data_IF_148390277442
#
_entry.id   IF_148390277442
#
_cell.length_a   1.000
_cell.length_b   1.000
_cell.length_c   1.000
_cell.angle_alpha   90.00
_cell.angle_beta   90.00
_cell.angle_gamma   90.00
#
_symmetry.space_group_name_H-M   'P 1'
#
loop_
_entity.id
_entity.type
_entity.pdbx_description
1 polymer ?
#
# COMPACT_ATOMS: atom_id res chain seq x y z
N UNK A 1 -1.95 59.83 -25.77
CA UNK A 1 -1.22 58.20 -25.78
C UNK A 1 -2.27 57.12 -25.44
N UNK A 2 -2.45 56.72 -26.65
CA UNK A 2 -3.96 55.91 -26.98
C UNK A 2 -4.28 54.65 -26.48
N UNK A 3 -5.18 54.57 -25.94
CA UNK A 3 -5.69 53.53 -25.44
C UNK A 3 -5.63 52.47 -25.59
N UNK A 4 -5.63 51.98 -27.58
CA UNK A 4 -4.74 51.20 -27.53
C UNK A 4 -3.61 50.78 -27.62
N UNK A 5 -3.03 51.50 -27.24
CA UNK A 5 -1.51 51.00 -27.15
C UNK A 5 -1.58 50.21 -25.67
N UNK A 6 -1.95 50.40 -24.66
CA UNK A 6 -1.70 50.20 -23.11
C UNK A 6 -2.50 48.82 -23.13
N UNK A 7 -3.74 48.53 -24.24
CA UNK A 7 -4.59 46.73 -24.30
C UNK A 7 -3.53 45.99 -25.00
N UNK A 8 -2.49 46.95 -25.58
CA UNK A 8 -2.12 45.64 -26.65
C UNK A 8 -0.67 45.45 -25.62
N UNK A 9 -0.20 46.27 -25.23
CA UNK A 9 1.53 46.05 -24.04
C UNK A 9 0.83 45.05 -23.24
N UNK A 10 -0.19 45.65 -22.38
CA UNK A 10 -0.69 44.34 -21.67
C UNK A 10 -1.14 42.89 -22.04
N UNK A 11 -1.41 42.55 -22.90
CA UNK A 11 -1.46 41.83 -23.63
C UNK A 11 -0.27 40.85 -24.23
N UNK A 12 0.94 41.24 -24.55
CA UNK A 12 2.15 40.60 -25.32
C UNK A 12 2.96 40.59 -23.75
N UNK A 13 2.63 41.73 -23.08
CA UNK A 13 3.29 41.23 -21.22
C UNK A 13 2.72 40.07 -20.96
N UNK A 14 1.67 39.27 -21.02
CA UNK A 14 1.08 37.96 -20.40
C UNK A 14 1.33 36.83 -21.08
N UNK A 15 1.58 37.11 -22.69
CA UNK A 15 1.84 36.46 -23.51
C UNK A 15 3.51 35.56 -23.07
N UNK A 16 4.35 36.68 -22.90
CA UNK A 16 5.68 36.88 -22.62
C UNK A 16 5.66 35.99 -21.61
N UNK A 17 5.14 36.48 -20.27
CA UNK A 17 5.27 35.73 -18.97
C UNK A 17 4.64 34.29 -18.68
N UNK A 18 3.43 34.02 -19.66
CA UNK A 18 3.12 32.69 -19.92
C UNK A 18 3.89 31.65 -21.01
N UNK A 19 4.82 31.94 -21.73
CA UNK A 19 5.72 31.32 -22.54
C UNK A 19 6.75 31.31 -21.42
N UNK A 20 7.40 32.58 -20.76
CA UNK A 20 8.16 31.81 -19.83
C UNK A 20 7.97 30.87 -18.75
N UNK A 21 6.97 31.10 -18.17
CA UNK A 21 6.62 30.38 -17.06
C UNK A 21 6.70 28.69 -17.99
N UNK A 22 6.03 28.71 -18.87
CA UNK A 22 6.33 27.32 -19.65
C UNK A 22 7.46 26.72 -19.99
N UNK A 23 8.05 27.32 -20.52
CA UNK A 23 9.86 27.10 -20.56
C UNK A 23 10.77 26.51 -19.48
N UNK A 24 10.43 27.63 -18.62
CA UNK A 24 10.85 27.29 -16.87
C UNK A 24 10.41 26.03 -16.42
N UNK A 25 8.81 26.14 -16.13
CA UNK A 25 8.59 24.35 -16.19
C UNK A 25 9.06 22.82 -16.68
N UNK A 26 9.23 23.59 -17.74
CA UNK A 26 9.78 22.13 -18.78
C UNK A 26 10.97 22.32 -18.32
N UNK A 27 12.14 22.98 -18.36
CA UNK A 27 13.15 23.05 -17.65
C UNK A 27 13.75 22.06 -16.30
N UNK A 28 12.51 23.11 -15.62
CA UNK A 28 12.52 22.59 -13.39
C UNK A 28 12.05 20.63 -14.32
N UNK A 29 11.20 20.39 -14.99
CA UNK A 29 10.87 18.91 -15.12
C UNK A 29 12.37 18.31 -15.82
N UNK A 30 12.48 18.71 -16.53
CA UNK A 30 14.07 18.23 -17.08
C UNK A 30 15.21 17.99 -16.42
N UNK A 31 15.24 18.74 -15.23
CA UNK A 31 16.60 18.84 -14.12
C UNK A 31 16.03 17.49 -12.78
N UNK A 32 14.87 17.69 -12.85
CA UNK A 32 14.15 16.54 -11.51
C UNK A 32 14.03 15.13 -12.65
N UNK A 33 13.82 15.17 -13.64
CA UNK A 33 14.50 13.82 -14.59
C UNK A 33 15.87 13.59 -14.18
N UNK A 34 16.99 14.29 -14.93
CA UNK A 34 18.32 14.11 -14.64
C UNK A 34 18.98 14.03 -13.42
N UNK A 35 18.13 14.41 -11.98
CA UNK A 35 18.16 13.89 -11.18
C UNK A 35 18.15 12.54 -10.34
N UNK A 36 17.15 12.24 -10.94
CA UNK A 36 16.53 10.86 -10.53
C UNK A 36 17.67 9.83 -11.34
N UNK A 37 17.94 9.98 -12.34
CA UNK A 37 18.41 9.08 -13.34
C UNK A 37 20.07 8.99 -12.58
N UNK A 38 20.17 10.07 -12.01
CA UNK A 38 21.77 9.91 -11.35
C UNK A 38 21.90 9.14 -10.09
N UNK A 39 20.86 9.35 -9.45
CA UNK A 39 20.37 9.04 -7.75
C UNK A 39 20.21 7.29 -7.95
N UNK A 40 19.78 6.81 -9.33
CA UNK A 40 19.46 5.48 -9.67
C UNK A 40 20.54 4.75 -9.92
N UNK A 41 22.17 5.81 -10.39
CA UNK A 41 23.09 4.58 -11.13
C UNK A 41 24.11 4.15 -10.09
N UNK A 42 24.07 5.18 -8.65
CA UNK A 42 24.97 4.64 -7.80
C UNK A 42 24.72 3.27 -6.89
N UNK A 43 24.14 2.70 -7.29
CA UNK A 43 23.82 1.36 -6.54
C UNK A 43 24.67 0.06 -7.08
N UNK A 44 26.00 -0.35 -6.74
CA UNK A 44 26.13 -1.64 -7.37
C UNK A 44 26.15 -2.75 -5.74
N UNK A 45 25.33 -3.62 -6.31
CA UNK A 45 24.90 -4.30 -4.92
C UNK A 45 26.46 -5.41 -4.50
N UNK A 46 26.63 -5.20 -3.90
CA UNK A 46 27.82 -6.25 -3.37
C UNK A 46 26.91 -7.42 -2.99
N UNK A 47 27.67 -8.74 -3.51
CA UNK A 47 26.85 -9.73 -3.34
C UNK A 47 27.36 -10.66 -2.23
N UNK A 48 26.54 -9.74 -1.21
CA UNK A 48 26.21 -10.44 0.18
C UNK A 48 25.07 -10.65 0.32
N UNK A 49 24.10 -11.15 0.12
CA UNK A 49 22.57 -11.47 0.49
C UNK A 49 22.53 -11.28 2.27
N UNK A 50 21.98 -10.37 2.30
CA UNK A 50 21.67 -10.34 4.06
C UNK A 50 20.35 -11.25 4.47
N UNK A 51 20.51 -12.09 4.88
CA UNK A 51 19.42 -12.95 6.07
C UNK A 51 17.84 -11.99 5.79
N UNK A 52 17.53 -11.75 4.78
CA UNK A 52 16.21 -11.38 4.27
C UNK A 52 14.88 -11.97 4.36
N UNK A 53 14.56 -12.45 5.01
CA UNK A 53 13.24 -13.81 4.81
C UNK A 53 12.65 -13.60 5.67
N UNK A 54 12.69 -13.41 7.71
CA UNK A 54 12.26 -13.86 8.58
C UNK A 54 11.17 -12.48 9.38
N UNK A 55 11.89 -11.34 9.40
CA UNK A 55 11.52 -10.23 10.39
C UNK A 55 10.43 -9.42 8.77
N UNK A 56 10.95 -9.23 7.83
CA UNK A 56 10.45 -8.58 6.66
C UNK A 56 8.76 -8.84 6.68
N UNK A 57 8.90 -10.52 6.24
CA UNK A 57 7.65 -10.91 6.61
C UNK A 57 6.60 -10.66 7.32
N UNK A 58 6.95 -11.05 8.92
CA UNK A 58 6.36 -10.83 10.47
C UNK A 58 5.65 -8.99 9.91
N UNK A 59 6.50 -8.12 9.42
CA UNK A 59 5.77 -6.38 9.13
C UNK A 59 5.15 -6.69 8.16
N UNK A 60 5.12 -7.63 6.58
CA UNK A 60 4.06 -7.16 5.82
C UNK A 60 2.90 -8.15 6.41
N UNK A 61 3.12 -9.42 7.19
CA UNK A 61 1.41 -10.15 8.32
C UNK A 61 2.01 -9.29 9.54
N UNK A 62 0.95 -8.98 9.93
CA UNK A 62 0.69 -8.57 11.43
C UNK A 62 -0.53 -9.38 11.67
N UNK A 63 -0.80 -9.69 12.82
CA UNK A 63 -1.74 -10.73 13.69
C UNK A 63 -2.04 -9.45 14.33
N UNK A 64 -3.96 -9.18 14.07
CA UNK A 64 -4.33 -8.00 14.88
C UNK A 64 -5.40 -8.48 16.26
N UNK A 65 -5.39 -10.01 16.11
CA UNK A 65 -6.34 -11.06 17.07
C UNK A 65 -5.86 -12.54 16.85
N UNK A 66 -5.79 -13.37 17.75
CA UNK A 66 -5.89 -13.09 19.20
C UNK A 66 -4.48 -11.84 19.58
N UNK A 67 -4.63 -11.92 20.74
CA UNK A 67 -3.55 -10.86 21.27
C UNK A 67 -2.62 -11.94 20.96
N UNK A 68 -0.91 -11.42 21.16
CA UNK A 68 -0.21 -11.95 20.49
C UNK A 68 0.68 -13.19 21.57
N UNK A 69 -0.04 -13.76 22.19
CA UNK A 69 0.44 -14.96 23.09
C UNK A 69 0.62 -16.43 22.25
N UNK A 70 0.94 -17.12 22.55
CA UNK A 70 1.65 -18.46 21.83
C UNK A 70 1.07 -19.62 21.98
N UNK A 71 0.19 -19.63 23.41
CA UNK A 71 -1.01 -20.01 23.36
C UNK A 71 -2.50 -20.04 22.55
N UNK A 72 -2.65 -18.35 22.50
CA UNK A 72 -3.97 -18.31 21.76
C UNK A 72 -3.65 -18.31 20.27
N UNK A 73 -2.43 -18.26 19.72
CA UNK A 73 -2.22 -18.31 18.18
C UNK A 73 -2.56 -20.44 18.24
N UNK A 74 -1.83 -20.98 18.99
CA UNK A 74 -1.84 -22.41 18.74
C UNK A 74 -3.98 -22.91 19.10
N UNK A 75 -4.38 -22.41 19.58
CA UNK A 75 -5.60 -22.65 19.54
C UNK A 75 -6.45 -22.05 18.32
N UNK A 76 -5.94 -21.27 17.50
CA UNK A 76 -7.11 -20.60 16.73
C UNK A 76 -7.13 -21.73 15.41
N UNK A 77 -8.27 -21.78 14.87
CA UNK A 77 -8.85 -22.74 14.24
C UNK A 77 -8.95 -22.38 12.38
N UNK A 78 -8.93 -21.21 12.36
CA UNK A 78 -9.16 -20.54 10.82
C UNK A 78 -7.89 -19.03 11.22
N UNK A 79 -7.16 -19.15 9.97
CA UNK A 79 -6.46 -17.73 9.67
C UNK A 79 -7.38 -16.88 8.73
N UNK A 80 -7.46 -15.83 8.92
CA UNK A 80 -8.52 -14.49 8.49
C UNK A 80 -7.36 -13.22 7.75
N UNK A 81 -7.21 -13.07 6.08
CA UNK A 81 -6.57 -12.49 6.33
C UNK A 81 -6.81 -11.73 5.11
N UNK A 82 -7.26 -9.98 6.64
CA UNK A 82 -7.28 -9.05 5.55
C UNK A 82 -6.60 -8.30 4.63
N UNK A 83 -6.97 -7.92 3.38
CA UNK A 83 -6.35 -7.29 2.02
C UNK A 83 -6.57 -5.74 2.00
N UNK A 84 -6.51 -4.91 2.31
CA UNK A 84 -6.59 -3.45 1.78
C UNK A 84 -6.76 -3.32 0.72
N UNK A 85 -7.39 -1.82 0.37
CA UNK A 85 -7.56 -1.30 -1.20
C UNK A 85 -6.60 -0.35 -1.52
N UNK A 86 -6.42 0.03 -2.07
CA UNK A 86 -6.10 1.37 -3.56
C UNK A 86 -6.24 2.34 -2.14
N UNK A 87 -4.79 3.49 -2.17
CA UNK A 87 -4.42 4.78 -1.74
C UNK A 87 -5.17 4.32 -0.51
N UNK A 88 -5.02 3.38 -0.01
CA UNK A 88 -5.94 3.02 1.56
C UNK A 88 -4.44 2.26 2.48
N UNK A 89 -4.57 1.86 3.55
CA UNK A 89 -3.76 1.17 4.60
C UNK A 89 -3.99 0.25 5.89
N UNK A 90 -3.18 -0.68 5.97
CA UNK A 90 -3.98 -2.02 6.57
C UNK A 90 -4.31 -1.10 8.30
N UNK A 91 -3.74 -0.12 9.13
CA UNK A 91 -4.44 0.73 10.27
C UNK A 91 -5.55 0.84 10.31
N UNK A 92 -6.08 1.70 8.81
CA UNK A 92 -7.42 2.31 8.91
C UNK A 92 -8.33 1.54 7.96
N UNK A 93 -7.99 1.37 6.98
CA UNK A 93 -9.29 0.58 5.98
C UNK A 93 -10.48 0.01 7.20
N UNK A 94 -9.79 -0.87 8.16
CA UNK A 94 -10.80 -1.51 8.99
C UNK A 94 -11.91 -0.89 10.20
N UNK A 95 -11.33 0.73 9.83
CA UNK A 95 -12.05 1.21 10.65
C UNK A 95 -13.67 2.11 11.07
N UNK A 96 -15.05 1.41 11.41
CA UNK A 96 -15.79 2.15 10.87
C UNK A 96 -16.18 3.11 12.15
N UNK A 97 -17.30 3.87 11.57
CA UNK A 97 -17.71 4.82 12.89
C UNK A 97 -19.26 4.55 13.24
N UNK A 98 -19.27 4.20 14.37
CA UNK A 98 -20.32 4.15 15.48
C UNK A 98 -20.64 5.38 16.25
N UNK A 99 -21.57 6.99 15.56
CA UNK A 99 -21.76 7.65 16.30
C UNK A 99 -19.98 9.00 16.24
N UNK A 100 -19.50 8.96 17.94
CA UNK A 100 -18.30 9.56 17.35
C UNK A 100 -17.43 8.41 18.07
N UNK A 101 -17.38 7.38 17.74
CA UNK A 101 -16.31 5.83 18.30
C UNK A 101 -15.51 5.56 16.62
N UNK A 102 -14.45 5.24 16.95
CA UNK A 102 -13.97 4.74 15.79
C UNK A 102 -13.39 3.26 16.50
N UNK A 103 -14.14 2.44 15.24
CA UNK A 103 -13.76 0.48 15.83
C UNK A 103 -13.52 0.33 14.53
N UNK A 104 -12.15 -0.44 15.41
CA UNK A 104 -11.67 -1.68 14.01
C UNK A 104 -12.22 -3.33 14.47
N UNK A 105 -13.01 -2.93 13.61
CA UNK A 105 -14.17 -4.07 13.28
C UNK A 105 -13.38 -5.78 13.34
N UNK A 106 -11.97 -5.45 13.03
CA UNK A 106 -10.92 -7.00 12.53
C UNK A 106 -10.64 -7.20 14.11
N UNK A 107 -10.48 -6.40 15.10
CA UNK A 107 -9.80 -6.59 16.50
C UNK A 107 -10.68 -6.37 17.83
N UNK A 108 -11.85 -5.52 17.51
CA UNK A 108 -12.84 -4.87 18.52
C UNK A 108 -13.43 -6.59 19.01
N UNK A 109 -13.36 -6.70 20.50
CA UNK A 109 -13.70 -8.19 20.75
C UNK A 109 -15.53 -8.05 20.21
N UNK A 110 -16.82 -7.23 20.64
CA UNK A 110 -17.33 -7.10 19.94
C UNK A 110 -17.94 -6.93 18.75
N UNK A 111 -16.95 -7.23 17.97
CA UNK A 111 -17.22 -7.80 16.46
C UNK A 111 -16.68 -9.08 16.09
N UNK A 112 -15.95 -9.02 14.72
CA UNK A 112 -15.51 -10.26 14.02
C UNK A 112 -14.51 -11.16 15.24
N UNK A 113 -13.98 -10.89 16.00
CA UNK A 113 -14.05 -11.87 17.44
C UNK A 113 -14.96 -11.95 17.93
N UNK A 114 -16.13 -11.42 17.89
CA UNK A 114 -17.09 -12.03 18.86
C UNK A 114 -17.86 -13.19 17.82
N UNK A 115 -17.55 -13.18 16.71
CA UNK A 115 -18.76 -14.17 15.78
C UNK A 115 -17.48 -15.16 15.20
N UNK A 116 -16.35 -15.26 15.68
CA UNK A 116 -15.20 -15.99 15.02
C UNK A 116 -14.06 -16.10 16.11
N UNK A 117 -14.70 -16.51 17.67
CA UNK A 117 -13.52 -16.46 18.60
C UNK A 117 -12.53 -17.24 18.78
N UNK A 118 -12.10 -18.34 17.96
CA UNK A 118 -11.05 -19.51 17.48
C UNK A 118 -10.37 -18.85 16.39
N UNK A 119 -10.39 -17.80 15.51
CA UNK A 119 -9.75 -17.41 14.57
C UNK A 119 -8.27 -16.32 14.78
N UNK A 120 -7.85 -16.70 14.17
CA UNK A 120 -6.46 -15.43 14.09
C UNK A 120 -6.42 -14.63 12.41
N UNK A 121 -6.56 -13.41 13.07
CA UNK A 121 -6.79 -12.08 12.42
C UNK A 121 -5.29 -11.90 11.75
N UNK A 122 -5.28 -11.21 10.87
CA UNK A 122 -4.04 -11.13 10.36
C UNK A 122 -3.64 -10.12 9.20
N UNK A 123 -3.66 -8.66 9.32
CA UNK A 123 -3.53 -7.45 8.09
C UNK A 123 -2.18 -8.09 7.14
N UNK A 124 -2.51 -7.56 5.84
CA UNK A 124 -1.35 -7.98 4.81
C UNK A 124 -1.30 -6.12 4.60
N UNK A 125 0.07 -5.82 4.98
CA UNK A 125 0.53 -4.51 4.19
C UNK A 125 1.06 -4.59 3.24
N UNK A 126 0.82 -3.91 2.42
CA UNK A 126 1.87 -3.46 0.96
C UNK A 126 1.55 -2.16 0.81
N UNK A 127 2.21 -1.66 -0.60
CA UNK A 127 1.94 -0.14 -1.05
C UNK A 127 0.90 -0.07 -1.77
N UNK A 128 -0.06 0.34 -1.84
CA UNK A 128 -1.47 0.53 -2.46
C UNK A 128 -1.55 1.87 -3.02
N UNK A 129 -0.63 3.05 -2.38
CA UNK A 129 -0.55 4.04 -3.43
C UNK A 129 -0.08 3.80 -4.89
N UNK A 130 -0.56 3.99 -5.42
CA UNK A 130 -0.34 3.91 -7.20
C UNK A 130 -0.22 5.20 -7.76
N UNK A 131 0.84 5.18 -8.97
CA UNK A 131 0.85 6.51 -10.11
C UNK A 131 0.38 5.91 -10.74
N UNK A 132 -0.67 7.61 -11.56
CA UNK A 132 -1.14 7.50 -12.70
C UNK A 132 -0.76 6.24 -13.73
N UNK A 133 0.09 5.75 -13.71
CA UNK A 133 0.64 4.57 -14.95
C UNK A 133 0.94 3.17 -13.99
N UNK A 134 0.63 2.92 -13.02
CA UNK A 134 0.72 1.56 -12.46
C UNK A 134 0.05 0.32 -13.25
N UNK A 135 1.00 -0.16 -13.47
CA UNK A 135 0.90 -1.48 -14.65
C UNK A 135 0.40 -2.64 -13.80
N UNK A 136 -0.42 -3.70 -14.64
CA UNK A 136 -1.07 -4.82 -14.03
C UNK A 136 0.24 -5.88 -13.54
N UNK A 137 1.39 -5.79 -13.95
CA UNK A 137 2.50 -6.03 -13.16
C UNK A 137 2.77 -5.70 -11.80
N UNK A 138 2.32 -4.24 -11.02
CA UNK A 138 2.55 -4.30 -10.16
C UNK A 138 1.35 -5.05 -9.09
N UNK A 139 -0.04 -4.97 -9.70
CA UNK A 139 -0.82 -5.59 -8.78
C UNK A 139 -0.40 -7.52 -8.80
N UNK A 140 -0.13 -8.04 -9.87
CA UNK A 140 0.73 -9.48 -9.55
C UNK A 140 1.45 -9.62 -8.77
N UNK A 141 2.56 -8.29 -8.84
CA UNK A 141 3.72 -8.68 -7.73
C UNK A 141 3.12 -8.51 -6.59
N UNK A 142 2.16 -7.70 -5.84
CA UNK A 142 1.53 -7.30 -4.63
C UNK A 142 0.51 -8.90 -4.03
N UNK A 143 0.30 -9.89 -5.16
CA UNK A 143 -0.21 -11.12 -5.29
C UNK A 143 1.01 -11.86 -4.91
N UNK A 144 1.91 -12.25 -5.74
CA UNK A 144 3.25 -13.27 -5.61
C UNK A 144 3.72 -12.72 -4.04
N UNK A 145 3.70 -11.47 -3.85
CA UNK A 145 4.29 -10.88 -2.38
C UNK A 145 3.29 -11.79 -1.30
N UNK A 146 2.07 -11.52 -1.61
CA UNK A 146 0.99 -12.25 -0.69
C UNK A 146 1.48 -13.49 0.43
N UNK A 147 1.36 -14.24 -1.80
CA UNK A 147 1.43 -15.76 -1.60
C UNK A 147 2.71 -16.03 -0.63
N UNK A 148 4.12 -15.77 -0.62
CA UNK A 148 5.33 -15.75 -0.40
C UNK A 148 5.33 -15.09 1.44
N UNK A 149 4.75 -14.46 1.46
CA UNK A 149 4.23 -13.73 2.83
C UNK A 149 3.57 -15.14 3.40
N UNK A 150 2.63 -15.54 3.19
CA UNK A 150 1.70 -16.38 3.89
C UNK A 150 2.19 -17.58 4.13
N UNK A 151 2.95 -18.14 2.71
CA UNK A 151 3.65 -19.39 2.83
C UNK A 151 4.78 -19.56 3.70
N UNK A 152 5.51 -18.83 4.33
CA UNK A 152 6.37 -18.29 5.39
C UNK A 152 5.72 -18.22 6.61
N UNK A 153 4.93 -17.40 6.76
CA UNK A 153 4.28 -16.86 8.01
C UNK A 153 3.33 -18.62 8.23
N UNK A 154 2.88 -18.64 7.53
CA UNK A 154 2.04 -20.47 8.02
C UNK A 154 2.70 -21.57 8.09
N UNK A 155 4.09 -21.35 7.80
CA UNK A 155 5.22 -22.56 7.99
C UNK A 155 4.91 -23.57 9.01
N UNK A 156 4.75 -23.26 10.19
CA UNK A 156 4.37 -24.49 11.27
C UNK A 156 3.03 -24.45 11.25
N UNK A 157 2.12 -23.73 10.41
CA UNK A 157 0.69 -24.39 11.00
C UNK A 157 0.04 -24.65 9.16
N UNK A 158 0.65 -25.64 8.17
CA UNK A 158 -0.10 -25.72 6.53
C UNK A 158 -1.60 -25.88 6.47
N UNK A 159 -1.91 -26.54 7.15
CA UNK A 159 -3.05 -27.24 7.01
C UNK A 159 -4.31 -26.18 7.48
N UNK A 160 -4.15 -25.01 8.64
CA UNK A 160 -5.00 -24.47 9.39
C UNK A 160 -5.78 -23.77 7.82
N UNK A 161 -7.18 -23.89 7.88
CA UNK A 161 -8.38 -22.98 6.76
C UNK A 161 -7.76 -21.37 7.00
N UNK A 162 -7.95 -21.28 5.46
CA UNK A 162 -7.13 -19.76 5.21
C UNK A 162 -8.64 -19.32 4.65
N UNK A 163 -9.23 -18.07 4.74
CA UNK A 163 -10.16 -17.24 4.95
C UNK A 163 -9.89 -16.15 4.64
N UNK A 164 -10.04 -15.16 3.11
CA UNK A 164 -9.21 -13.98 3.11
C UNK A 164 -10.64 -12.54 3.03
N UNK A 165 -10.60 -11.92 3.39
CA UNK A 165 -11.19 -10.57 3.42
C UNK A 165 -10.81 -9.45 2.48
N UNK A 166 -11.12 -9.12 1.34
CA UNK A 166 -10.67 -8.00 0.59
C UNK A 166 -12.05 -7.09 0.02
N UNK A 167 -10.79 -5.62 0.60
CA UNK A 167 -11.80 -4.57 0.51
C UNK A 167 -11.17 -3.83 -0.89
N UNK A 168 -12.37 -3.52 -1.91
CA UNK A 168 -11.82 -2.55 -2.96
C UNK A 168 -11.16 -3.52 -4.08
N UNK A 169 -9.50 -2.86 -4.43
CA UNK A 169 -8.61 -3.58 -5.05
C UNK A 169 -7.71 -4.65 -4.46
N UNK A 170 -8.14 -5.06 -3.00
CA UNK A 170 -7.20 -5.73 -2.12
C UNK A 170 -8.18 -7.33 -2.81
N UNK A 171 -9.37 -6.85 -3.08
CA UNK A 171 -9.35 -8.54 -3.42
C UNK A 171 -9.45 -8.74 -4.92
N UNK A 172 -8.78 -8.00 -5.94
CA UNK A 172 -7.76 -7.99 -6.70
C UNK A 172 -6.52 -8.55 -6.63
N UNK A 173 -6.04 -7.69 -5.39
CA UNK A 173 -4.56 -8.32 -4.98
C UNK A 173 -4.86 -9.95 -4.82
N UNK A 174 -5.89 -10.66 -3.97
CA UNK A 174 -6.03 -11.61 -3.92
C UNK A 174 -6.08 -12.48 -4.69
N UNK A 175 -7.07 -11.72 -5.73
CA UNK A 175 -7.11 -13.11 -7.28
C UNK A 175 -5.67 -13.01 -7.95
N UNK A 176 -4.66 -12.56 -7.91
CA UNK A 176 -3.95 -12.57 -8.39
C UNK A 176 -2.78 -14.12 -7.76
N UNK A 177 -3.02 -14.03 -6.44
CA UNK A 177 -2.57 -15.37 -6.15
C UNK A 177 -2.95 -16.47 -6.99
N UNK A 178 -1.44 -17.02 -7.54
CA UNK A 178 -1.48 -18.07 -8.23
C UNK A 178 -0.46 -19.61 -7.27
#
# INVERSE_FOLDING_TARGET
>A
MDWAQRWLLTFVASVVATVYWLLAARARSAAKTRRRSQVAQDHCPDHSVPERTKDQTRKRLTIVYPEQTRVADDEAEVDIVAVHGLGSDADWSWICKDGEKHINWLRDPDMLPAKVPRARIIVYRYESTWHLDAPKTRLQLCGEELVHSLHAFRAGRPSRPLVFVGHSLGGNVIVQVR
#
